data_IF_968252156776
#
_entry.id   IF_968252156776
#
_cell.length_a   1.000
_cell.length_b   1.000
_cell.length_c   1.000
_cell.angle_alpha   90.00
_cell.angle_beta   90.00
_cell.angle_gamma   90.00
#
_symmetry.space_group_name_H-M   'P 1'
#
loop_
_entity.id
_entity.type
_entity.pdbx_description
1 polymer ?
#
# COMPACT_ATOMS: atom_id res chain seq x y z
N UNK A 1 1.89 32.64 -1.51
CA UNK A 1 2.99 33.13 -2.58
C UNK A 1 2.88 33.51 -3.63
N UNK A 2 3.09 32.76 -5.12
CA UNK A 2 2.70 33.47 -6.28
C UNK A 2 1.58 32.33 -6.96
N UNK A 3 0.72 33.31 -7.26
CA UNK A 3 -0.41 32.35 -8.39
C UNK A 3 -0.11 31.04 -8.96
N UNK A 4 -0.67 30.09 -8.85
CA UNK A 4 -0.47 28.84 -9.70
C UNK A 4 -1.37 28.34 -10.31
N UNK A 5 -1.87 28.20 -11.58
CA UNK A 5 -3.07 27.82 -11.96
C UNK A 5 -2.91 26.32 -12.78
N UNK A 6 -3.00 24.97 -12.22
CA UNK A 6 -2.38 23.59 -12.44
C UNK A 6 -3.46 23.15 -13.84
N UNK A 7 -2.80 22.62 -14.29
CA UNK A 7 -3.57 21.75 -15.76
C UNK A 7 -2.86 20.64 -16.30
N UNK A 8 -3.03 19.70 -16.36
CA UNK A 8 -2.59 18.66 -16.59
C UNK A 8 -2.53 17.37 -15.96
N UNK A 9 -3.69 16.34 -16.45
CA UNK A 9 -4.27 14.77 -15.80
C UNK A 9 -4.81 15.30 -15.08
N UNK A 10 -5.63 16.40 -14.25
CA UNK A 10 -6.66 16.16 -13.45
C UNK A 10 -7.81 15.54 -13.66
N UNK A 11 -8.38 14.86 -13.16
CA UNK A 11 -9.50 13.70 -13.53
C UNK A 11 -10.29 13.15 -11.91
N UNK A 12 -9.82 13.98 -10.93
CA UNK A 12 -10.52 13.21 -9.96
C UNK A 12 -10.23 14.02 -8.72
N UNK A 13 -11.13 14.41 -8.00
CA UNK A 13 -10.92 15.14 -6.58
C UNK A 13 -9.66 14.64 -5.97
N UNK A 14 -9.15 13.44 -5.77
CA UNK A 14 -7.82 13.02 -5.38
C UNK A 14 -6.83 13.56 -5.95
N UNK A 15 -6.32 13.66 -7.51
CA UNK A 15 -5.38 14.43 -8.45
C UNK A 15 -5.59 15.64 -8.16
N UNK A 16 -6.36 16.73 -8.27
CA UNK A 16 -6.62 17.47 -7.70
C UNK A 16 -6.26 18.44 -6.39
N UNK A 17 -6.49 17.50 -5.40
CA UNK A 17 -5.83 17.51 -4.09
C UNK A 17 -4.27 17.87 -3.95
N UNK A 18 -4.06 16.56 -5.27
CA UNK A 18 -2.46 16.81 -4.86
C UNK A 18 -1.63 18.25 -5.18
N UNK A 19 -2.36 18.13 -7.07
CA UNK A 19 -1.77 19.50 -7.48
C UNK A 19 -2.18 20.80 -6.09
N UNK A 20 -3.18 21.25 -5.36
CA UNK A 20 -3.13 22.06 -4.51
C UNK A 20 -2.17 21.46 -2.98
N UNK A 21 -1.74 20.51 -2.72
CA UNK A 21 -1.09 20.37 -2.06
C UNK A 21 0.43 20.42 -2.73
N UNK A 22 0.89 20.38 -3.74
CA UNK A 22 2.06 20.92 -4.80
C UNK A 22 2.04 22.73 -5.01
N UNK A 23 0.82 23.41 -4.05
CA UNK A 23 1.00 24.76 -4.66
C UNK A 23 0.16 25.81 -5.58
N UNK A 24 -0.56 24.69 -6.01
CA UNK A 24 -1.82 25.33 -7.02
C UNK A 24 -2.89 25.72 -6.20
N UNK A 25 -3.42 27.25 -6.68
CA UNK A 25 -4.80 27.55 -5.86
C UNK A 25 -5.82 27.62 -6.28
N UNK A 26 -5.97 26.73 -7.80
CA UNK A 26 -7.08 26.17 -9.03
C UNK A 26 -6.56 25.22 -9.34
N UNK A 27 -7.74 24.76 -10.56
CA UNK A 27 -7.21 23.55 -11.29
C UNK A 27 -8.37 23.71 -12.21
N UNK A 28 -7.38 23.60 -13.39
CA UNK A 28 -7.89 23.64 -14.74
C UNK A 28 -8.36 21.86 -15.86
N UNK A 29 -9.26 21.86 -16.05
CA UNK A 29 -9.55 20.53 -16.60
C UNK A 29 -9.86 20.79 -18.27
N UNK A 30 -9.32 19.34 -19.01
CA UNK A 30 -9.52 19.25 -20.05
C UNK A 30 -9.74 18.02 -20.96
N UNK A 31 -9.02 16.86 -21.02
CA UNK A 31 -8.72 15.68 -21.14
C UNK A 31 -9.77 14.72 -20.47
N UNK A 32 -10.01 15.11 -18.66
CA UNK A 32 -11.18 13.94 -17.94
C UNK A 32 -12.29 14.57 -19.00
N UNK A 33 -12.79 15.44 -19.54
CA UNK A 33 -14.55 16.40 -19.78
C UNK A 33 -14.17 15.48 -21.35
N UNK A 34 -13.17 15.87 -22.03
CA UNK A 34 -13.41 14.81 -23.16
C UNK A 34 -13.20 13.46 -22.90
N UNK A 35 -13.16 12.43 -22.27
CA UNK A 35 -13.08 11.34 -21.35
C UNK A 35 -14.35 10.67 -21.07
N UNK A 36 -15.50 12.19 -20.84
CA UNK A 36 -16.51 11.95 -20.23
C UNK A 36 -17.35 13.13 -20.50
N UNK A 37 -17.92 13.85 -19.48
CA UNK A 37 -18.53 14.76 -19.66
C UNK A 37 -18.52 16.00 -18.59
N UNK A 38 -19.43 16.81 -18.95
CA UNK A 38 -19.36 18.10 -17.63
C UNK A 38 -20.11 17.90 -16.43
N UNK A 39 -20.79 16.65 -16.08
CA UNK A 39 -21.29 15.83 -14.67
C UNK A 39 -20.19 15.02 -13.58
N UNK A 40 -18.79 15.06 -14.56
CA UNK A 40 -17.53 14.76 -13.39
C UNK A 40 -17.12 15.97 -12.43
N UNK A 41 -17.83 17.36 -12.63
CA UNK A 41 -17.69 18.65 -11.71
C UNK A 41 -18.83 18.08 -10.28
N UNK A 42 -19.77 17.26 -10.55
CA UNK A 42 -20.23 16.90 -9.05
C UNK A 42 -19.26 15.80 -8.52
N UNK A 43 -18.43 15.13 -8.94
CA UNK A 43 -17.82 13.81 -8.84
C UNK A 43 -16.66 14.72 -8.09
N UNK A 44 -15.96 15.76 -8.54
CA UNK A 44 -14.62 16.54 -8.10
C UNK A 44 -15.02 17.54 -6.70
N UNK A 45 -16.67 17.49 -6.84
CA UNK A 45 -16.98 18.68 -5.75
C UNK A 45 -17.33 17.60 -4.31
N UNK A 46 -17.74 16.70 -4.64
CA UNK A 46 -18.40 15.77 -3.46
C UNK A 46 -16.97 14.85 -2.89
N UNK A 47 -16.24 14.42 -3.60
CA UNK A 47 -14.78 13.76 -3.43
C UNK A 47 -14.39 14.48 -2.71
N UNK A 48 -13.83 16.23 -3.36
CA UNK A 48 -13.12 17.13 -2.61
C UNK A 48 -13.41 17.31 -0.91
N UNK A 49 -15.14 17.68 -0.89
CA UNK A 49 -15.61 17.80 0.32
C UNK A 49 -14.87 16.69 0.89
N UNK A 50 -15.58 15.11 0.93
CA UNK A 50 -15.38 13.89 1.16
C UNK A 50 -13.40 14.32 2.39
N UNK A 51 -12.61 14.22 1.52
CA UNK A 51 -11.26 14.25 1.72
C UNK A 51 -10.70 14.87 2.72
N UNK A 52 -11.43 16.33 2.55
CA UNK A 52 -11.10 17.62 3.22
C UNK A 52 -11.86 17.16 5.13
N UNK A 53 -12.88 16.81 4.61
CA UNK A 53 -14.19 16.29 6.08
C UNK A 53 -13.29 15.01 6.35
N UNK A 54 -12.15 14.17 6.17
CA UNK A 54 -11.99 12.62 6.40
C UNK A 54 -10.50 13.19 7.38
N UNK A 55 -10.05 14.09 7.03
CA UNK A 55 -8.99 14.85 7.79
C UNK A 55 -9.22 15.23 9.19
N UNK A 56 -10.33 15.64 9.80
CA UNK A 56 -10.90 15.83 10.60
C UNK A 56 -11.73 14.77 11.53
N UNK A 57 -11.50 13.30 11.32
CA UNK A 57 -11.97 12.46 12.06
C UNK A 57 -10.91 11.46 12.24
N UNK A 58 -9.93 11.29 13.87
CA UNK A 58 -9.33 11.07 13.95
C UNK A 58 -9.53 8.84 14.23
N UNK A 59 -10.89 8.51 14.09
CA UNK A 59 -10.72 7.08 14.17
C UNK A 59 -10.27 6.96 12.51
N UNK A 60 -10.57 7.68 11.74
CA UNK A 60 -10.16 7.70 10.27
C UNK A 60 -8.60 7.48 10.01
N UNK A 61 -7.89 8.20 10.57
CA UNK A 61 -6.69 8.57 10.33
C UNK A 61 -5.32 7.68 9.89
N UNK A 62 -6.03 6.36 9.69
CA UNK A 62 -4.60 5.32 9.04
C UNK A 62 -5.81 5.64 7.95
N UNK A 63 -6.12 5.61 7.49
CA UNK A 63 -7.12 5.56 5.90
C UNK A 63 -5.97 6.77 5.09
N UNK A 64 -5.61 6.36 4.00
CA UNK A 64 -5.47 7.07 2.65
C UNK A 64 -6.89 7.52 1.85
N UNK A 65 -7.05 8.95 2.23
CA UNK A 65 -7.85 9.88 1.86
C UNK A 65 -9.26 8.83 2.20
N UNK A 66 -9.93 8.71 1.57
CA UNK A 66 -11.07 7.69 1.22
C UNK A 66 -10.99 6.34 1.24
N UNK A 67 -9.61 5.77 1.17
CA UNK A 67 -9.12 4.00 1.23
C UNK A 67 -9.20 3.90 2.41
N UNK A 68 -10.06 2.60 3.02
CA UNK A 68 -9.68 2.48 3.83
C UNK A 68 -7.99 1.71 4.16
N UNK A 69 -7.55 0.86 5.23
CA UNK A 69 -6.46 0.25 4.91
C UNK A 69 -6.72 -1.04 4.72
N UNK A 70 -6.00 -1.48 3.31
CA UNK A 70 -6.23 -2.78 3.47
C UNK A 70 -5.97 -3.88 4.31
N UNK A 71 -6.99 -4.91 4.39
CA UNK A 71 -6.78 -5.61 5.31
C UNK A 71 -6.16 -7.12 4.62
N UNK A 72 -6.09 -8.15 5.20
CA UNK A 72 -5.05 -9.49 4.38
C UNK A 72 -6.72 -9.79 3.68
N UNK A 73 -6.70 -10.28 2.36
CA UNK A 73 -7.91 -10.58 1.94
C UNK A 73 -7.34 -11.57 0.36
N UNK A 74 -8.99 -12.73 0.04
CA UNK A 74 -8.54 -12.81 -0.95
C UNK A 74 -9.82 -13.03 -1.57
N UNK A 75 -9.77 -12.11 -2.96
CA UNK A 75 -10.81 -12.01 -3.78
C UNK A 75 -11.82 -10.70 -3.36
N UNK A 76 -11.59 -10.14 -2.02
CA UNK A 76 -12.15 -8.89 -1.86
C UNK A 76 -12.71 -9.41 0.01
N UNK A 77 -12.41 -10.62 -0.16
CA UNK A 77 -13.36 -11.27 1.37
C UNK A 77 -12.44 -11.40 2.25
N UNK A 78 -12.49 -11.41 3.94
CA UNK A 78 -11.43 -11.01 4.47
C UNK A 78 -10.53 -12.38 4.92
N UNK A 79 -9.09 -12.63 5.01
CA UNK A 79 -8.77 -13.91 5.28
C UNK A 79 -8.83 -14.53 6.52
N UNK A 80 -9.77 -15.08 6.82
CA UNK A 80 -9.87 -15.61 8.17
C UNK A 80 -9.00 -16.06 9.17
N UNK A 81 -8.86 -15.16 10.49
CA UNK A 81 -7.54 -14.67 11.32
C UNK A 81 -7.79 -16.37 12.48
N UNK A 82 -6.93 -17.57 11.79
CA UNK A 82 -6.96 -18.58 12.22
C UNK A 82 -5.47 -19.16 12.90
N UNK A 83 -5.28 -19.29 14.15
CA UNK A 83 -3.96 -19.40 14.42
C UNK A 83 -3.51 -20.83 13.95
N UNK A 84 -4.21 -21.98 13.60
CA UNK A 84 -3.94 -23.32 12.40
C UNK A 84 -3.47 -22.51 10.94
N UNK A 85 -4.07 -21.48 10.87
CA UNK A 85 -3.53 -20.97 8.81
C UNK A 85 -2.87 -20.30 9.21
N UNK A 86 -2.15 -19.40 9.99
CA UNK A 86 -1.35 -18.09 10.05
C UNK A 86 -0.01 -18.95 10.15
N UNK A 87 0.90 -18.76 8.52
CA UNK A 87 2.52 -18.90 8.79
C UNK A 87 2.47 -20.69 8.33
N UNK A 88 1.27 -21.30 8.00
CA UNK A 88 1.41 -22.82 7.74
C UNK A 88 1.77 -22.81 5.86
N UNK A 89 2.04 -21.53 5.79
CA UNK A 89 2.40 -21.62 3.64
C UNK A 89 1.43 -22.18 3.23
N UNK A 90 0.07 -22.37 3.47
CA UNK A 90 -1.14 -23.26 2.48
C UNK A 90 -1.16 -22.00 1.05
N UNK A 91 -1.12 -22.01 0.27
CA UNK A 91 -1.62 -21.31 -0.97
C UNK A 91 -3.20 -21.83 -0.82
N UNK A 92 -4.04 -20.63 -1.87
CA UNK A 92 -5.31 -20.79 -2.16
C UNK A 92 -5.75 -21.88 -3.46
N UNK A 93 -4.89 -22.91 -3.81
CA UNK A 93 -4.92 -23.98 -4.87
C UNK A 93 -4.54 -25.36 -4.52
N UNK A 94 -5.23 -26.52 -5.41
CA UNK A 94 -4.34 -27.81 -5.06
C UNK A 94 -4.59 -28.35 -3.77
N UNK A 95 -3.88 -28.95 -3.46
CA UNK A 95 -4.31 -30.07 -1.95
C UNK A 95 -4.20 -28.92 -0.61
N UNK A 96 -3.39 -27.73 -1.04
CA UNK A 96 -3.22 -26.40 0.44
C UNK A 96 -5.13 -25.64 0.06
N UNK A 97 -5.37 -25.79 -0.66
CA UNK A 97 -6.65 -25.14 -0.49
C UNK A 97 -7.74 -26.11 0.07
N UNK A 98 -7.71 -27.75 0.05
CA UNK A 98 -8.43 -29.22 0.66
C UNK A 98 -8.14 -28.65 2.11
N UNK A 99 -6.81 -28.47 2.57
CA UNK A 99 -6.11 -28.50 3.52
C UNK A 99 -6.27 -27.26 4.63
N UNK A 100 -6.68 -25.92 3.93
CA UNK A 100 -7.18 -25.00 4.34
C UNK A 100 -8.67 -25.38 5.02
N UNK A 101 -9.39 -25.69 3.83
CA UNK A 101 -11.13 -25.67 3.81
C UNK A 101 -11.02 -26.54 5.47
N UNK A 102 -10.61 -27.79 5.58
CA UNK A 102 -10.53 -28.94 6.35
C UNK A 102 -10.20 -27.87 7.49
N UNK A 103 -9.42 -27.35 7.72
CA UNK A 103 -9.10 -26.38 8.91
C UNK A 103 -10.21 -25.49 9.21
N UNK A 104 -10.28 -24.60 8.49
CA UNK A 104 -11.73 -23.43 8.52
C UNK A 104 -12.85 -23.62 8.98
N UNK A 105 -13.30 -25.59 8.10
CA UNK A 105 -14.39 -26.45 9.18
C UNK A 105 -14.46 -26.53 10.07
N UNK A 106 -13.09 -27.49 10.60
CA UNK A 106 -11.94 -27.74 12.24
C UNK A 106 -12.60 -26.59 13.21
N UNK A 107 -12.35 -25.15 12.86
CA UNK A 107 -12.77 -24.17 13.46
C UNK A 107 -14.13 -23.44 13.51
N UNK A 108 -14.85 -23.63 12.89
CA UNK A 108 -16.27 -23.21 12.83
C UNK A 108 -16.70 -24.24 13.75
N UNK A 109 -17.18 -25.39 13.36
CA UNK A 109 -17.38 -26.38 14.28
C UNK A 109 -16.68 -26.20 15.87
N UNK A 110 -15.71 -25.66 16.28
CA UNK A 110 -15.17 -25.35 17.69
C UNK A 110 -15.67 -23.92 18.29
N UNK A 111 -15.95 -22.82 16.89
CA UNK A 111 -16.31 -21.76 17.39
C UNK A 111 -18.54 -21.88 17.74
N UNK A 112 -19.20 -23.00 16.82
CA UNK A 112 -20.14 -23.68 17.25
C UNK A 112 -20.15 -24.15 19.03
N UNK A 113 -19.69 -24.74 19.42
CA UNK A 113 -19.64 -25.03 20.63
C UNK A 113 -18.90 -24.33 21.64
N UNK A 114 -18.02 -23.28 21.26
CA UNK A 114 -18.08 -22.14 22.27
C UNK A 114 -19.54 -21.21 22.22
N UNK A 115 -20.01 -20.90 23.19
CA UNK A 115 -21.31 -19.92 23.47
C UNK A 115 -20.61 -19.20 23.59
N UNK A 116 -20.23 -18.45 22.72
CA UNK A 116 -19.64 -17.13 22.62
C UNK A 116 -20.59 -16.00 22.54
N UNK A 117 -21.63 -15.44 23.79
CA UNK A 117 -22.76 -14.30 23.01
C UNK A 117 -21.97 -13.31 22.45
N UNK A 118 -22.23 -13.49 21.10
CA UNK A 118 -22.08 -11.82 20.16
C UNK A 118 -23.09 -10.89 20.41
N UNK A 119 -22.81 -9.48 21.31
CA UNK A 119 -23.44 -8.90 21.44
C UNK A 119 -23.45 -7.62 20.26
N UNK A 120 -24.69 -7.47 19.67
CA UNK A 120 -24.31 -6.51 18.51
C UNK A 120 -24.04 -4.89 18.87
N UNK A 121 -22.73 -4.69 18.49
CA UNK A 121 -22.24 -3.27 18.70
C UNK A 121 -23.53 -2.26 18.63
N UNK A 122 -23.58 -1.36 19.46
CA UNK A 122 -24.04 0.01 18.88
C UNK A 122 -23.91 0.95 18.17
N UNK A 123 -24.12 0.86 16.47
CA UNK A 123 -23.23 2.07 15.95
C UNK A 123 -23.60 3.48 16.38
N UNK A 124 -22.26 3.82 16.34
CA UNK A 124 -22.23 5.17 16.48
C UNK A 124 -21.21 5.91 15.60
N UNK A 125 -22.08 7.48 15.40
CA UNK A 125 -21.65 8.23 14.21
C UNK A 125 -20.34 8.46 14.76
N UNK A 126 -19.50 9.02 14.00
CA UNK A 126 -18.03 9.23 14.56
C UNK A 126 -18.33 10.93 14.43
N UNK A 127 -17.50 11.98 14.75
CA UNK A 127 -17.61 13.08 14.98
C UNK A 127 -15.98 13.79 15.07
N UNK A 128 -16.58 15.10 14.39
CA UNK A 128 -14.99 16.06 14.12
C UNK A 128 -14.50 16.70 15.51
N UNK A 129 -13.11 15.92 15.49
CA UNK A 129 -12.75 16.47 16.68
C UNK A 129 -11.75 17.34 16.51
N UNK A 130 -11.55 17.88 15.10
CA UNK A 130 -10.66 19.06 14.68
C UNK A 130 -11.48 20.13 13.80
N UNK A 131 -11.26 21.14 13.44
CA UNK A 131 -11.90 21.75 12.50
C UNK A 131 -11.37 21.48 11.14
N UNK A 132 -12.23 21.19 9.96
CA UNK A 132 -12.34 20.79 8.90
C UNK A 132 -11.85 22.01 7.97
N UNK A 133 -10.15 21.48 7.20
CA UNK A 133 -9.40 21.99 6.75
C UNK A 133 -9.86 22.81 5.51
N UNK A 134 -9.68 24.20 5.03
CA UNK A 134 -10.17 24.68 3.96
C UNK A 134 -9.11 24.22 2.91
N UNK A 135 -8.85 24.99 1.59
CA UNK A 135 -8.46 24.85 0.64
C UNK A 135 -7.09 25.46 0.53
N UNK A 136 -7.24 27.42 1.26
CA UNK A 136 -5.80 27.28 1.85
C UNK A 136 -4.75 26.72 2.72
N UNK A 137 -5.61 25.96 3.53
CA UNK A 137 -4.77 25.63 4.63
C UNK A 137 -4.51 23.86 3.71
N UNK A 138 -4.82 23.68 3.04
CA UNK A 138 -3.99 22.85 2.08
C UNK A 138 -3.23 22.79 1.31
N UNK A 139 -3.12 24.01 0.40
CA UNK A 139 -2.00 24.33 -0.50
C UNK A 139 -0.72 24.44 -0.07
N UNK A 140 0.32 23.64 -0.59
CA UNK A 140 1.34 23.73 -0.62
C UNK A 140 1.87 22.51 0.56
N UNK A 141 1.29 21.87 1.12
CA UNK A 141 1.27 20.79 2.19
C UNK A 141 2.16 20.19 1.78
N UNK A 142 2.77 19.42 0.16
CA UNK A 142 3.60 18.79 0.02
C UNK A 142 5.04 19.45 0.29
N UNK A 143 4.93 20.60 -0.43
CA UNK A 143 6.66 21.28 -0.54
C UNK A 143 7.64 21.16 0.45
N UNK A 144 6.94 20.58 1.90
CA UNK A 144 8.36 20.59 2.73
C UNK A 144 8.64 19.27 2.27
N UNK A 145 8.03 18.21 2.19
CA UNK A 145 8.99 16.84 1.62
C UNK A 145 9.43 16.66 0.50
N UNK A 146 9.72 17.76 -0.80
CA UNK A 146 10.41 18.36 -1.68
C UNK A 146 11.68 18.68 -1.30
N UNK A 147 12.97 17.87 -1.66
CA UNK A 147 14.26 18.68 -1.19
C UNK A 147 15.23 18.12 -2.74
N UNK A 148 16.41 18.29 -1.93
CA UNK A 148 17.46 17.62 -3.06
C UNK A 148 18.29 16.19 -2.70
N UNK A 149 18.54 15.18 -3.79
CA UNK A 149 18.81 13.78 -3.32
C UNK A 149 19.79 13.92 -1.76
N UNK A 150 20.70 14.96 -1.63
CA UNK A 150 21.43 14.89 -0.29
C UNK A 150 20.91 15.45 0.85
N UNK A 151 19.60 15.80 0.51
CA UNK A 151 18.51 16.10 2.27
C UNK A 151 18.41 14.60 2.16
N UNK A 152 17.96 13.57 1.27
CA UNK A 152 17.32 11.95 1.58
C UNK A 152 18.21 11.41 2.37
N UNK A 153 17.71 10.83 3.43
CA UNK A 153 18.83 9.76 3.88
C UNK A 153 18.84 8.80 3.19
N UNK A 154 20.20 8.21 3.30
CA UNK A 154 20.88 7.13 2.65
C UNK A 154 20.59 6.11 3.57
N UNK A 155 20.90 6.03 4.91
CA UNK A 155 20.70 5.38 6.30
C UNK A 155 19.98 4.49 6.71
N UNK A 156 18.46 5.17 6.28
CA UNK A 156 16.97 4.98 6.71
C UNK A 156 16.80 4.23 5.52
N UNK A 157 17.56 2.78 5.69
CA UNK A 157 17.20 1.64 4.30
C UNK A 157 15.47 1.28 4.75
N UNK A 158 15.22 0.68 3.64
CA UNK A 158 13.73 -0.36 3.97
C UNK A 158 13.99 -1.78 3.09
N UNK A 159 12.91 -3.14 3.35
CA UNK A 159 12.98 -4.04 2.54
C UNK A 159 11.81 -4.30 2.17
N UNK A 160 11.65 -5.10 1.62
CA UNK A 160 9.93 -5.59 1.14
C UNK A 160 9.84 -6.54 1.84
N UNK A 161 8.48 -6.48 2.38
CA UNK A 161 7.92 -7.63 2.99
C UNK A 161 6.71 -8.06 2.39
N UNK A 162 6.33 -9.30 2.21
CA UNK A 162 5.36 -10.22 1.96
C UNK A 162 3.85 -10.28 2.35
N UNK A 163 2.62 -9.94 2.28
CA UNK A 163 1.88 -10.63 3.26
C UNK A 163 0.99 -12.21 2.49
N UNK A 164 1.89 -13.27 2.48
CA UNK A 164 1.52 -14.62 2.26
C UNK A 164 0.13 -15.17 2.24
N UNK A 165 -1.13 -14.64 3.02
CA UNK A 165 -1.77 -14.86 2.93
C UNK A 165 -3.18 -14.17 1.71
N UNK A 166 -2.67 -13.00 1.12
CA UNK A 166 -2.64 -12.03 0.34
C UNK A 166 -2.50 -12.12 -1.27
N UNK A 167 -1.10 -12.70 -1.10
CA UNK A 167 -0.48 -13.65 -2.31
C UNK A 167 -1.09 -14.58 -3.06
N UNK A 168 -1.29 -14.16 -4.35
CA UNK A 168 -2.02 -14.70 -5.08
C UNK A 168 -0.95 -15.89 -6.30
N UNK A 169 -0.03 -16.33 -6.16
CA UNK A 169 0.99 -16.75 -6.64
C UNK A 169 1.62 -16.83 -8.44
N UNK A 170 1.10 -15.47 -8.19
CA UNK A 170 1.76 -14.70 -9.82
C UNK A 170 3.18 -15.06 -10.31
N UNK A 171 3.99 -15.42 -9.00
CA UNK A 171 5.95 -14.84 -9.17
C UNK A 171 6.15 -13.78 -10.13
N UNK A 172 5.59 -12.72 -10.02
CA UNK A 172 5.63 -11.23 -10.72
C UNK A 172 7.33 -10.31 -9.77
N UNK A 173 6.74 -10.28 -8.43
CA UNK A 173 7.95 -10.25 -8.02
C UNK A 173 9.18 -11.07 -7.86
N UNK A 174 8.84 -12.10 -8.41
CA UNK A 174 9.99 -12.87 -8.29
C UNK A 174 10.58 -12.58 -9.64
N UNK A 175 10.01 -12.67 -10.67
CA UNK A 175 10.52 -12.13 -12.16
C UNK A 175 11.41 -10.68 -12.31
N UNK A 176 10.33 -9.77 -11.62
CA UNK A 176 11.05 -8.42 -11.67
C UNK A 176 12.42 -8.85 -10.72
N UNK A 177 12.28 -8.93 -9.91
CA UNK A 177 13.87 -8.90 -9.02
C UNK A 177 14.73 -10.10 -9.81
N UNK A 178 14.88 -10.61 -10.32
CA UNK A 178 15.66 -11.30 -11.10
C UNK A 178 15.98 -10.57 -12.37
N UNK A 179 15.30 -10.13 -12.92
CA UNK A 179 15.51 -9.26 -14.76
C UNK A 179 16.15 -8.35 -14.29
N UNK A 180 15.18 -7.32 -13.62
CA UNK A 180 15.51 -6.27 -13.24
C UNK A 180 15.75 -6.16 -12.11
N UNK A 181 16.63 -6.52 -10.80
CA UNK A 181 16.85 -6.23 -9.40
C UNK A 181 17.82 -6.73 -8.96
N UNK A 182 17.73 -7.78 -7.90
CA UNK A 182 19.40 -8.34 -7.10
C UNK A 182 19.10 -9.65 -6.79
N UNK A 183 17.66 -10.50 -7.51
CA UNK A 183 17.79 -11.80 -7.60
C UNK A 183 17.71 -12.13 -5.99
N UNK A 184 16.35 -11.26 -5.12
CA UNK A 184 16.77 -11.21 -3.59
C UNK A 184 15.31 -11.83 -3.43
N UNK A 185 14.43 -12.75 -3.95
CA UNK A 185 13.29 -13.00 -3.89
C UNK A 185 13.48 -14.75 -4.54
N UNK A 186 12.99 -15.57 -3.28
CA UNK A 186 12.86 -16.95 -3.61
C UNK A 186 11.49 -17.46 -3.94
N UNK A 187 11.38 -18.30 -4.67
CA UNK A 187 9.92 -18.59 -5.16
C UNK A 187 9.90 -20.49 -5.31
N UNK A 188 8.56 -20.62 -3.86
CA UNK A 188 8.72 -21.89 -3.76
C UNK A 188 7.88 -22.73 -5.06
N UNK A 189 8.67 -23.70 -5.51
CA UNK A 189 8.28 -24.82 -6.79
C UNK A 189 7.02 -25.05 -6.26
N UNK A 190 6.55 -25.78 -5.22
CA UNK A 190 5.57 -26.64 -4.60
C UNK A 190 4.28 -25.57 -4.78
N UNK A 191 4.59 -24.57 -3.70
CA UNK A 191 3.67 -23.51 -3.09
C UNK A 191 3.21 -22.56 -4.11
N UNK A 192 4.30 -22.35 -4.82
CA UNK A 192 4.52 -21.08 -5.19
C UNK A 192 4.29 -19.80 -4.59
N UNK A 193 5.35 -19.77 -3.40
CA UNK A 193 4.64 -18.71 -2.63
C UNK A 193 6.36 -17.84 -2.74
N UNK A 194 6.08 -16.85 -2.94
CA UNK A 194 7.70 -15.84 -3.01
C UNK A 194 7.92 -15.08 -0.98
N UNK A 195 9.52 -15.34 -0.66
CA UNK A 195 10.01 -15.35 0.30
C UNK A 195 10.95 -14.29 -0.23
N UNK A 196 11.06 -12.89 0.65
CA UNK A 196 12.21 -12.23 0.38
C UNK A 196 13.41 -12.19 1.26
N UNK A 197 14.67 -12.32 0.91
CA UNK A 197 15.63 -12.97 1.06
C UNK A 197 16.30 -11.22 1.52
N UNK A 198 17.63 -11.48 2.95
CA UNK A 198 18.31 -9.92 3.45
C UNK A 198 19.15 -9.47 2.29
N UNK A 199 19.55 -10.34 1.09
CA UNK A 199 20.00 -9.64 0.01
C UNK A 199 18.92 -8.49 -0.29
N UNK A 200 17.69 -7.97 -0.46
CA UNK A 200 16.74 -7.30 -0.61
C UNK A 200 17.87 -6.03 -0.37
N UNK A 201 17.41 -4.59 -1.26
CA UNK A 201 18.14 -3.45 -1.48
C UNK A 201 17.18 -2.44 -1.26
N UNK A 202 15.51 -2.66 -0.98
CA UNK A 202 14.58 -1.96 -0.92
C UNK A 202 14.32 -1.12 -2.08
N UNK A 203 14.51 -1.69 -3.46
CA UNK A 203 14.32 -0.42 -4.82
C UNK A 203 13.11 -0.75 -5.20
N UNK A 204 11.86 -1.14 -4.31
CA UNK A 204 10.52 -1.44 -4.46
C UNK A 204 9.61 -1.50 -5.67
N UNK A 205 10.76 -2.36 -6.64
CA UNK A 205 10.05 -2.86 -8.07
C UNK A 205 9.51 -4.04 -8.25
N UNK A 206 9.24 -4.95 -6.81
CA UNK A 206 8.35 -5.63 -6.35
C UNK A 206 7.32 -5.25 -6.32
N UNK A 207 7.34 -4.03 -5.47
CA UNK A 207 5.82 -3.33 -4.97
C UNK A 207 5.26 -3.27 -6.29
N UNK A 208 5.53 -2.39 -7.00
CA UNK A 208 5.19 -1.55 -8.22
C UNK A 208 4.72 -2.67 -9.00
N UNK A 209 4.90 -3.92 -9.18
CA UNK A 209 4.30 -4.86 -10.41
C UNK A 209 3.30 -5.76 -9.73
N UNK A 210 3.52 -5.36 -8.55
CA UNK A 210 2.26 -6.73 -7.77
C UNK A 210 1.12 -6.36 -7.92
N UNK A 211 -0.04 -7.06 -8.35
CA UNK A 211 -1.00 -7.11 -8.97
C UNK A 211 -2.37 -6.47 -7.76
N UNK A 212 -1.73 -7.41 -6.79
CA UNK A 212 -2.65 -7.24 -5.63
C UNK A 212 -2.28 -5.69 -4.81
N UNK A 213 -3.08 -4.81 -4.17
CA UNK A 213 -2.93 -3.73 -3.26
C UNK A 213 -2.42 -4.12 -1.82
N UNK A 214 -1.14 -3.49 -1.70
CA UNK A 214 -0.85 -3.86 -0.11
C UNK A 214 -0.20 -5.15 0.36
N UNK A 215 -0.42 -5.84 -0.62
CA UNK A 215 0.33 -7.42 -0.74
C UNK A 215 1.74 -7.30 -0.38
N UNK A 216 2.40 -6.30 -0.69
CA UNK A 216 3.92 -6.12 -0.81
C UNK A 216 3.91 -4.71 0.14
N UNK A 217 4.53 -4.49 1.14
CA UNK A 217 4.91 -3.14 1.96
C UNK A 217 6.50 -3.06 1.75
N UNK A 218 6.95 -1.84 2.36
CA UNK A 218 8.39 -1.57 2.28
C UNK A 218 8.50 -1.55 4.24
N UNK A 219 9.42 -1.52 4.69
CA UNK A 219 9.50 -1.95 5.95
C UNK A 219 11.06 -1.73 5.89
N UNK A 220 11.17 -0.99 7.24
CA UNK A 220 12.15 -0.12 7.88
C UNK A 220 13.36 -1.79 8.27
N UNK A 221 14.86 -1.37 7.53
CA UNK A 221 15.48 -2.50 7.43
C UNK A 221 16.15 -2.92 8.66
N UNK A 222 15.64 -3.65 9.47
CA UNK A 222 16.80 -4.18 10.67
C UNK A 222 17.67 -4.40 10.99
N UNK A 223 18.53 -4.92 9.83
CA UNK A 223 19.72 -5.09 9.79
C UNK A 223 20.80 -3.52 8.93
N UNK A 224 22.01 -3.34 8.98
CA UNK A 224 22.68 -2.29 8.64
C UNK A 224 23.10 -2.68 6.89
N UNK A 225 22.62 -1.65 6.20
CA UNK A 225 22.83 -1.65 5.21
C UNK A 225 23.81 -1.73 4.29
N UNK A 226 24.64 -2.37 4.07
CA UNK A 226 25.57 -2.64 2.73
C UNK A 226 25.74 -2.73 1.26
N UNK A 227 25.94 -1.41 0.45
CA UNK A 227 25.56 -1.04 -1.23
C UNK A 227 26.74 -2.58 -1.40
N UNK A 228 26.22 -3.25 -2.70
CA UNK A 228 27.06 -4.29 -3.36
C UNK A 228 28.07 -3.59 -4.53
N UNK A 229 29.01 -3.31 -4.08
CA UNK A 229 29.78 -3.23 -4.85
C UNK A 229 30.45 -3.80 -5.88
N UNK A 230 30.05 -5.50 -6.24
CA UNK A 230 31.17 -6.45 -7.04
C UNK A 230 32.38 -6.74 -7.12
N UNK A 231 33.25 -5.06 -6.75
CA UNK A 231 34.88 -5.65 -6.22
C UNK A 231 35.01 -4.41 -4.71
N UNK A 232 36.26 -5.19 -4.55
CA UNK A 232 36.43 -4.05 -3.39
C UNK A 232 36.60 -3.29 -3.54
N UNK A 233 36.58 -1.98 -2.78
CA UNK A 233 36.58 -0.76 -3.33
C UNK A 233 38.18 -0.24 -3.43
N UNK A 234 39.14 -0.81 -2.93
CA UNK A 234 40.41 -0.78 -3.02
C UNK A 234 40.98 -1.88 -3.86
N UNK A 235 41.60 -1.81 -5.46
CA UNK A 235 42.40 -3.27 -5.75
C UNK A 235 43.83 -2.86 -5.57
N UNK A 236 44.77 -3.31 -4.55
CA UNK A 236 46.08 -3.74 -4.65
C UNK A 236 46.41 -4.10 -5.76
N UNK A 237 47.20 -3.02 -6.46
CA UNK A 237 48.00 -3.88 -7.53
C UNK A 237 48.80 -5.08 -7.65
N UNK A 238 48.28 -6.09 -8.10
CA UNK A 238 49.13 -7.24 -8.32
C UNK A 238 50.80 -6.74 -8.85
N UNK A 239 51.58 -6.92 -7.78
CA UNK A 239 52.85 -6.69 -8.29
C UNK A 239 53.39 -8.14 -8.74
#
# INVERSE_FOLDING_TARGET
GFPILATGGIDSAESGLQFLHSGASVLQVCSAIQNQDFTVIEDYCTGLKALLYLKSIEELADWDGQSPPIISHQKGKPVPRVAELMGQKLPSFGPYLEQRKKIIAASKIRQKDQNTACSPLQRKHFNSQKPIPAIKDVIGKSLQYLGTFGEMSIMEQVVALIDEEMCINCGKCYMTCNDSGYQAIQFDPETHLPTVSDTCTGCTLCLSVCPIMDCIRMVSRATPYQPKRGLPLAVKPVC
#
